data_IF_149354615360
#
_entry.id   IF_149354615360
#
_cell.length_a   1.000
_cell.length_b   1.000
_cell.length_c   1.000
_cell.angle_alpha   90.00
_cell.angle_beta   90.00
_cell.angle_gamma   90.00
#
_symmetry.space_group_name_H-M   'P 1'
#
loop_
_entity.id
_entity.type
_entity.pdbx_description
1 polymer ?
#
# COMPACT_ATOMS: atom_id res chain seq x y z
N UNK A 1 8.60 -4.55 -7.93
CA UNK A 1 8.25 -6.41 -7.53
C UNK A 1 9.30 -6.80 -6.43
N UNK A 2 10.73 -6.69 -6.52
CA UNK A 2 11.45 -7.15 -5.40
C UNK A 2 11.14 -6.70 -4.02
N UNK A 3 10.58 -5.56 -3.99
CA UNK A 3 10.53 -4.68 -2.46
C UNK A 3 9.25 -5.65 -1.92
N UNK A 4 8.22 -5.43 -3.12
CA UNK A 4 6.81 -6.08 -2.63
C UNK A 4 6.81 -7.18 -2.18
N UNK A 5 7.68 -8.53 -3.07
CA UNK A 5 7.98 -9.60 -2.40
C UNK A 5 8.74 -9.85 -1.06
N UNK A 6 9.51 -9.34 -0.87
CA UNK A 6 10.24 -8.88 0.63
C UNK A 6 8.95 -8.26 1.61
N UNK A 7 8.41 -7.73 1.50
CA UNK A 7 7.07 -7.06 2.30
C UNK A 7 5.78 -8.66 2.92
N UNK A 8 5.80 -9.22 1.58
CA UNK A 8 4.64 -9.93 1.58
C UNK A 8 5.31 -11.30 2.70
N UNK A 9 6.55 -11.56 2.56
CA UNK A 9 7.93 -12.58 2.69
C UNK A 9 7.84 -12.22 4.62
N UNK A 10 8.21 -10.97 4.91
CA UNK A 10 8.35 -10.44 6.19
C UNK A 10 6.95 -10.79 7.11
N UNK A 11 5.65 -10.46 6.60
CA UNK A 11 4.52 -10.93 6.90
C UNK A 11 4.27 -12.01 7.39
N UNK A 12 4.59 -12.65 6.08
CA UNK A 12 4.23 -14.37 6.35
C UNK A 12 5.31 -14.90 7.45
N UNK A 13 6.51 -14.87 7.65
CA UNK A 13 7.21 -14.94 8.81
C UNK A 13 6.56 -14.32 10.62
N UNK A 14 6.74 -13.24 10.40
CA UNK A 14 5.57 -12.76 11.25
C UNK A 14 4.21 -13.45 11.67
N UNK A 15 3.57 -13.43 10.47
CA UNK A 15 2.42 -14.51 10.86
C UNK A 15 2.43 -16.09 10.93
N UNK A 16 4.01 -16.54 10.91
CA UNK A 16 4.18 -17.89 10.98
C UNK A 16 4.26 -17.85 12.60
N UNK A 17 4.84 -17.05 12.90
CA UNK A 17 5.47 -16.89 14.72
C UNK A 17 4.60 -16.85 15.33
N UNK A 18 3.71 -15.72 15.55
CA UNK A 18 2.56 -15.60 16.34
C UNK A 18 1.74 -16.15 16.39
N UNK A 19 1.10 -16.33 14.91
CA UNK A 19 -0.33 -17.03 15.01
C UNK A 19 -0.32 -18.42 15.91
N UNK A 20 0.69 -19.47 15.50
CA UNK A 20 0.63 -20.69 16.37
C UNK A 20 0.51 -20.06 18.01
N UNK A 21 0.97 -19.13 18.26
CA UNK A 21 1.18 -19.19 19.85
C UNK A 21 -0.45 -18.37 20.02
N UNK A 22 -1.08 -17.95 19.31
CA UNK A 22 -2.01 -17.26 19.61
C UNK A 22 -3.38 -18.52 19.25
N UNK A 23 -3.38 -19.10 18.13
CA UNK A 23 -4.07 -20.34 17.60
C UNK A 23 -4.22 -21.08 19.31
N UNK A 24 -2.94 -22.07 20.02
CA UNK A 24 -3.00 -22.62 21.08
C UNK A 24 -3.67 -21.80 22.35
N UNK A 25 -3.67 -20.62 22.51
CA UNK A 25 -4.04 -19.74 23.54
C UNK A 25 -6.07 -19.90 23.39
N UNK A 26 -6.85 -20.13 22.54
CA UNK A 26 -7.96 -20.35 21.86
C UNK A 26 -8.92 -19.05 22.00
N UNK A 27 -7.55 -17.55 21.44
CA UNK A 27 -7.90 -16.18 21.95
C UNK A 27 -8.38 -16.16 20.30
N UNK A 28 -9.71 -16.53 20.08
CA UNK A 28 -10.14 -16.05 18.45
C UNK A 28 -10.14 -14.65 17.97
N UNK A 29 -10.45 -14.15 18.89
CA UNK A 29 -10.88 -12.57 19.00
C UNK A 29 -9.61 -11.75 19.15
N UNK A 30 -8.51 -12.44 19.59
CA UNK A 30 -7.14 -11.33 19.26
C UNK A 30 -6.62 -12.30 18.26
N UNK A 31 -6.42 -12.90 17.53
CA UNK A 31 -6.36 -13.39 16.50
C UNK A 31 -7.08 -12.98 15.31
N UNK A 32 -8.33 -12.38 15.30
CA UNK A 32 -9.31 -12.43 14.47
C UNK A 32 -8.14 -10.20 14.04
N UNK A 33 -7.70 -9.77 15.10
CA UNK A 33 -7.69 -8.40 15.13
C UNK A 33 -6.54 -8.15 14.71
N UNK A 34 -4.73 -9.53 15.24
CA UNK A 34 -4.16 -9.76 14.72
C UNK A 34 -3.94 -9.77 13.27
N UNK A 35 -4.77 -10.62 13.14
CA UNK A 35 -4.39 -10.66 11.10
C UNK A 35 -5.46 -9.43 10.31
N UNK A 36 -6.32 -8.57 10.75
CA UNK A 36 -6.45 -7.41 10.26
C UNK A 36 -5.69 -6.86 10.69
N UNK A 37 -4.74 -6.50 11.41
CA UNK A 37 -3.57 -5.54 11.78
C UNK A 37 -2.44 -5.55 10.81
N UNK A 38 -2.42 -7.08 10.61
CA UNK A 38 -1.04 -7.19 10.18
C UNK A 38 -1.36 -7.12 8.44
N UNK A 39 -2.76 -7.80 7.75
CA UNK A 39 -3.03 -7.56 6.84
C UNK A 39 -3.41 -6.40 6.27
N UNK A 40 -3.61 -5.05 7.30
CA UNK A 40 -3.57 -3.51 6.80
C UNK A 40 -2.15 -2.92 6.90
N UNK A 41 -0.87 -3.41 7.87
CA UNK A 41 -0.03 -3.28 7.90
C UNK A 41 0.96 -3.57 6.49
N UNK A 42 0.61 -4.83 6.26
CA UNK A 42 1.24 -5.34 4.98
C UNK A 42 0.93 -4.63 3.61
N UNK A 43 -0.07 -4.22 3.87
CA UNK A 43 -1.44 -3.18 2.72
C UNK A 43 -0.83 -1.81 2.58
N UNK A 44 -0.37 -1.51 3.69
CA UNK A 44 0.00 0.23 3.51
C UNK A 44 1.49 -0.29 2.96
N UNK A 45 2.64 -0.89 3.50
CA UNK A 45 3.37 -1.23 3.65
C UNK A 45 3.79 -1.60 1.84
N UNK A 46 2.94 -2.32 1.43
CA UNK A 46 3.12 -2.40 -0.49
C UNK A 46 2.68 -0.86 -0.95
N UNK A 47 1.66 -0.28 -0.75
CA UNK A 47 1.32 0.77 -0.97
C UNK A 47 1.99 1.81 -1.06
N UNK A 48 3.36 2.46 0.35
CA UNK A 48 3.81 2.95 0.13
C UNK A 48 4.89 2.80 -0.58
N UNK A 49 5.63 1.19 -0.65
CA UNK A 49 6.68 0.84 -1.80
C UNK A 49 6.25 1.03 -3.31
N UNK A 50 4.80 0.86 -3.23
CA UNK A 50 4.80 1.73 -4.43
C UNK A 50 4.89 3.25 -4.81
N UNK A 51 4.17 3.72 -3.94
CA UNK A 51 4.37 5.30 -3.71
C UNK A 51 5.74 5.69 -3.94
N UNK A 52 7.01 4.98 -3.34
CA UNK A 52 8.16 5.38 -3.77
C UNK A 52 8.79 5.22 -5.19
N UNK A 53 7.74 4.05 -6.15
CA UNK A 53 8.21 3.87 -6.91
C UNK A 53 7.43 4.19 -8.41
N UNK A 54 6.58 4.99 -7.99
CA UNK A 54 5.45 5.77 -8.79
C UNK A 54 5.89 7.47 -8.98
N UNK A 55 5.98 8.34 -10.05
CA UNK A 55 7.27 8.35 -10.66
C UNK A 55 7.28 9.81 -10.24
N UNK A 56 8.59 10.33 -10.73
CA UNK A 56 8.97 12.17 -10.49
C UNK A 56 7.79 12.96 -9.97
N UNK A 57 7.81 13.99 -8.95
CA UNK A 57 7.08 14.78 -8.30
C UNK A 57 6.37 15.54 -9.39
N UNK A 58 7.09 15.39 -11.00
CA UNK A 58 6.71 15.69 -11.81
C UNK A 58 5.47 15.81 -12.53
N UNK A 59 5.07 13.49 -12.14
CA UNK A 59 3.72 13.50 -13.10
C UNK A 59 2.79 14.41 -12.33
N UNK A 60 2.80 14.28 -10.84
CA UNK A 60 1.55 14.73 -10.01
C UNK A 60 1.34 16.31 -10.52
N UNK A 61 2.69 16.81 -10.76
CA UNK A 61 2.52 18.03 -11.56
C UNK A 61 1.66 18.09 -12.95
N UNK A 62 2.25 17.03 -13.62
CA UNK A 62 1.76 16.78 -15.13
C UNK A 62 0.18 16.32 -14.86
N UNK A 63 -0.42 15.88 -13.97
CA UNK A 63 -1.73 15.47 -13.92
C UNK A 63 -2.53 16.18 -13.17
N UNK A 64 -1.81 17.52 -12.99
CA UNK A 64 -2.95 18.79 -12.24
C UNK A 64 -2.92 19.71 -13.96
N UNK A 65 -1.89 20.04 -14.00
CA UNK A 65 -1.38 20.74 -15.25
C UNK A 65 -2.12 19.93 -16.55
N UNK A 66 -2.16 19.23 -16.78
CA UNK A 66 -2.91 18.62 -18.32
C UNK A 66 -4.23 19.07 -18.10
N UNK A 67 -5.34 18.45 -16.76
CA UNK A 67 -6.58 19.43 -17.02
C UNK A 67 -6.75 20.73 -17.38
N UNK A 68 -5.57 21.33 -15.91
CA UNK A 68 -5.88 23.09 -16.27
C UNK A 68 -5.55 23.46 -17.99
N UNK A 69 -4.38 22.89 -18.74
CA UNK A 69 -4.23 22.98 -19.68
C UNK A 69 -5.12 22.73 -21.01
N UNK A 70 -5.60 21.64 -20.48
CA UNK A 70 -7.34 21.43 -21.82
C UNK A 70 -8.34 22.48 -21.09
N UNK A 71 -8.57 23.02 -20.33
CA UNK A 71 -9.74 23.86 -20.16
C UNK A 71 -8.99 25.48 -20.14
N UNK A 72 -8.01 25.51 -20.51
CA UNK A 72 -7.37 27.06 -20.92
C UNK A 72 -7.01 26.93 -22.16
N UNK A 73 -6.79 25.59 -23.07
CA UNK A 73 -6.98 25.48 -24.50
C UNK A 73 -8.32 25.73 -24.84
N UNK A 74 -9.19 24.81 -24.03
CA UNK A 74 -10.80 25.14 -24.41
C UNK A 74 -11.66 26.39 -24.95
N UNK A 75 -10.88 27.13 -24.02
CA UNK A 75 -11.21 28.48 -23.58
C UNK A 75 -11.12 29.35 -24.49
N UNK A 76 -9.15 29.78 -24.64
CA UNK A 76 -8.50 30.40 -25.77
C UNK A 76 -8.02 30.19 -26.87
N UNK A 77 -8.64 28.79 -27.29
CA UNK A 77 -8.80 28.05 -29.34
C UNK A 77 -6.92 28.22 -29.09
N UNK A 78 -6.24 27.52 -29.01
CA UNK A 78 -5.01 27.39 -29.19
C UNK A 78 -5.06 25.35 -28.92
#
# INVERSE_FOLDING_TARGET
>A
MLITIVIICIGLAIAAKDLPGLYRKHRFKDMFVYIIMLGLGTWLSILAAKLEVTPSPLILIEAIYNPVNAFVSNIFGF
#
